data_IF_203039739258
#
_entry.id   IF_203039739258
#
_cell.length_a   1.000
_cell.length_b   1.000
_cell.length_c   1.000
_cell.angle_alpha   90.00
_cell.angle_beta   90.00
_cell.angle_gamma   90.00
#
_symmetry.space_group_name_H-M   'P 1'
#
loop_
_entity.id
_entity.type
_entity.pdbx_description
1 polymer ?
#
# COMPACT_ATOMS: atom_id res chain seq x y z
N UNK A 1 21.11 0.20 -14.81
CA UNK A 1 22.09 0.15 -13.45
C UNK A 1 22.14 1.42 -12.62
N UNK A 2 21.71 1.47 -11.55
CA UNK A 2 21.90 2.65 -10.61
C UNK A 2 21.13 2.25 -9.27
N UNK A 3 22.24 1.52 -8.43
CA UNK A 3 22.66 1.23 -7.53
C UNK A 3 23.17 2.40 -6.46
N UNK A 4 22.62 3.81 -6.52
CA UNK A 4 22.78 4.56 -4.95
C UNK A 4 21.95 4.78 -4.49
N UNK A 5 21.84 3.89 -3.03
CA UNK A 5 21.24 4.25 -1.80
C UNK A 5 21.95 3.40 -1.02
N UNK A 6 23.41 4.15 -1.15
CA UNK A 6 24.29 3.89 0.23
C UNK A 6 23.85 5.12 1.19
N UNK A 7 23.08 4.50 2.18
CA UNK A 7 23.29 5.07 3.49
C UNK A 7 21.99 4.57 4.83
N UNK A 8 22.22 4.00 5.61
CA UNK A 8 21.61 3.87 6.35
C UNK A 8 20.10 2.82 6.71
N UNK A 9 20.67 1.10 7.34
CA UNK A 9 19.57 0.70 8.15
C UNK A 9 18.40 -0.04 7.20
N UNK A 10 18.06 0.32 5.99
CA UNK A 10 16.98 -0.44 5.03
C UNK A 10 17.03 -2.17 4.50
N UNK A 11 16.32 -2.91 5.25
CA UNK A 11 16.23 -3.90 4.77
C UNK A 11 15.44 -4.47 3.20
N UNK A 12 15.82 -4.98 2.77
CA UNK A 12 15.49 -5.09 0.91
C UNK A 12 14.51 -6.45 1.08
N UNK A 13 13.20 -6.61 0.52
CA UNK A 13 11.93 -7.39 0.54
C UNK A 13 11.67 -7.85 -0.34
N UNK A 14 12.30 -7.05 -1.15
CA UNK A 14 11.61 -7.50 -2.63
C UNK A 14 10.35 -7.06 -3.23
N UNK A 15 9.71 -7.91 -3.69
CA UNK A 15 8.10 -7.27 -4.04
C UNK A 15 7.23 -7.61 -3.43
N UNK A 16 7.14 -8.66 -2.44
CA UNK A 16 6.36 -8.72 -0.95
C UNK A 16 5.08 -8.92 -1.10
N UNK A 17 4.31 -9.51 -2.24
CA UNK A 17 3.70 -9.42 -3.03
C UNK A 17 2.67 -8.96 -3.96
N UNK A 18 3.51 -8.18 -4.76
CA UNK A 18 2.98 -6.92 -5.64
C UNK A 18 4.18 -7.30 -6.56
N UNK A 19 4.01 -7.53 -7.81
CA UNK A 19 5.06 -7.82 -8.94
C UNK A 19 5.55 -6.33 -9.67
N UNK A 20 6.68 -6.22 -9.54
CA UNK A 20 7.19 -5.07 -10.15
C UNK A 20 7.87 -3.97 -9.06
N UNK A 21 7.68 -3.99 -7.60
CA UNK A 21 7.70 -3.56 -6.59
C UNK A 21 9.35 -3.87 -5.58
N UNK A 22 9.63 -2.58 -5.59
CA UNK A 22 10.91 -3.21 -4.22
C UNK A 22 10.68 -2.22 -3.26
N UNK A 23 10.08 -3.09 -2.31
CA UNK A 23 9.95 -2.49 -0.97
C UNK A 23 11.41 -2.70 0.06
N UNK A 24 11.28 -1.50 0.82
CA UNK A 24 12.51 -1.75 1.73
C UNK A 24 11.70 -1.18 3.12
N UNK A 25 12.38 -2.12 4.06
CA UNK A 25 11.69 -1.79 5.20
C UNK A 25 12.98 -0.36 6.09
N UNK A 26 12.61 0.54 6.43
CA UNK A 26 13.61 1.50 7.08
C UNK A 26 12.31 2.52 7.83
N UNK A 27 12.11 2.30 9.24
CA UNK A 27 10.84 2.95 9.84
C UNK A 27 9.62 2.07 9.23
N UNK A 28 8.55 3.20 8.50
CA UNK A 28 7.39 3.05 8.51
C UNK A 28 7.02 2.00 6.81
N UNK A 29 8.20 1.25 6.49
CA UNK A 29 8.21 0.74 5.36
C UNK A 29 7.50 1.44 4.07
N UNK A 30 8.79 2.10 3.43
CA UNK A 30 8.55 2.67 2.57
C UNK A 30 8.35 1.67 1.37
N UNK A 31 7.22 2.56 -0.10
CA UNK A 31 7.60 1.71 -1.26
C UNK A 31 8.54 2.67 -1.88
N UNK A 32 9.32 1.68 -2.78
CA UNK A 32 10.07 2.20 -4.07
C UNK A 32 9.23 1.07 -5.68
N UNK A 33 8.88 1.95 -6.71
CA UNK A 33 8.24 2.09 -7.43
C UNK A 33 9.25 2.33 -8.71
N UNK A 34 9.65 1.91 -10.10
CA UNK A 34 10.45 2.89 -11.86
C UNK A 34 8.89 3.20 -11.30
N UNK A 35 9.85 4.33 -11.96
CA UNK A 35 9.03 5.49 -12.99
C UNK A 35 8.12 5.10 -13.92
N UNK A 36 7.06 4.96 -14.15
CA UNK A 36 5.92 4.50 -14.92
C UNK A 36 5.55 2.88 -14.62
N UNK A 37 5.22 2.73 -13.26
CA UNK A 37 4.52 1.40 -13.32
C UNK A 37 3.39 1.45 -13.06
N UNK A 38 2.58 0.42 -13.68
CA UNK A 38 0.74 0.22 -13.50
C UNK A 38 0.65 0.37 -11.63
N UNK A 39 1.67 -0.03 -11.23
CA UNK A 39 1.81 -0.19 -9.65
C UNK A 39 1.41 0.52 -9.05
N UNK A 40 3.07 2.01 -9.31
CA UNK A 40 2.69 3.48 -8.80
C UNK A 40 1.82 4.20 -9.07
N UNK A 41 0.94 3.83 -10.59
CA UNK A 41 -0.42 4.68 -10.37
C UNK A 41 -1.44 4.19 -9.88
N UNK A 42 -1.61 2.71 -9.06
CA UNK A 42 -2.94 2.22 -8.68
C UNK A 42 -2.65 2.60 -7.24
N UNK A 43 -0.90 3.15 -6.75
CA UNK A 43 -1.07 3.34 -5.65
C UNK A 43 -1.39 5.01 -5.16
N UNK A 44 -1.31 5.79 -5.98
CA UNK A 44 -1.16 7.26 -6.15
C UNK A 44 -2.64 7.75 -6.55
N UNK A 45 -3.34 6.96 -7.33
CA UNK A 45 -4.83 7.21 -7.18
C UNK A 45 -5.38 6.39 -6.14
N UNK A 46 -5.42 5.63 -5.34
CA UNK A 46 -5.90 5.14 -4.23
C UNK A 46 -5.28 6.32 -3.22
N UNK A 47 -5.11 6.86 -3.21
CA UNK A 47 -4.35 7.51 -1.62
C UNK A 47 -4.88 8.60 -2.17
N UNK A 48 -5.69 9.43 -3.69
CA UNK A 48 -5.47 10.80 -3.89
C UNK A 48 -7.64 10.51 -4.05
N UNK A 49 -8.05 9.47 -4.24
CA UNK A 49 -9.32 8.63 -4.12
C UNK A 49 -9.90 8.76 -2.84
N UNK A 50 -8.83 8.26 -1.95
CA UNK A 50 -9.14 8.44 -0.20
C UNK A 50 -9.38 10.00 0.63
N UNK A 51 -8.36 10.53 -0.04
CA UNK A 51 -8.47 12.06 -0.03
C UNK A 51 -9.57 13.14 -0.25
N UNK A 52 -10.29 12.33 -0.75
CA UNK A 52 -11.46 13.20 -1.90
C UNK A 52 -12.84 12.29 -1.15
N UNK A 53 -12.79 11.03 -0.99
CA UNK A 53 -13.76 10.47 -0.05
C UNK A 53 -13.66 10.20 1.28
N UNK A 54 -13.76 11.08 2.04
CA UNK A 54 -13.79 10.64 3.74
C UNK A 54 -14.21 9.65 4.25
N UNK A 55 -15.54 9.70 3.86
CA UNK A 55 -16.08 8.64 4.16
C UNK A 55 -15.46 7.06 3.70
N UNK A 56 -15.02 6.92 2.71
CA UNK A 56 -14.08 5.49 2.55
C UNK A 56 -13.19 5.81 3.33
N UNK A 57 -12.50 7.13 3.39
CA UNK A 57 -11.18 6.84 4.17
C UNK A 57 -11.34 6.63 5.74
N UNK A 58 -12.25 7.29 6.44
CA UNK A 58 -12.44 6.59 8.06
C UNK A 58 -13.25 5.29 7.84
N UNK A 59 -13.77 4.25 7.03
CA UNK A 59 -14.23 3.01 6.45
C UNK A 59 -12.53 2.22 6.92
N UNK A 60 -11.69 2.97 5.85
CA UNK A 60 -10.38 2.20 5.93
C UNK A 60 -9.82 2.21 7.48
N UNK A 61 -9.48 3.42 8.00
CA UNK A 61 -9.04 3.82 9.24
C UNK A 61 -9.76 2.95 10.36
N UNK A 62 -11.29 2.61 10.35
CA UNK A 62 -11.35 1.60 10.96
C UNK A 62 -10.87 0.36 10.50
N UNK A 63 -10.81 -0.59 10.03
CA UNK A 63 -10.69 -1.66 9.20
C UNK A 63 -9.25 -1.97 9.61
N UNK A 64 -8.09 -0.85 9.42
CA UNK A 64 -6.78 -0.55 9.90
C UNK A 64 -6.33 -0.98 11.29
N UNK A 65 -7.51 0.00 12.02
CA UNK A 65 -7.18 -0.51 13.85
C UNK A 65 -7.99 -1.44 13.92
N UNK A 66 -9.03 -2.16 13.67
CA UNK A 66 -9.45 -3.69 14.00
C UNK A 66 -8.66 -4.60 13.53
N UNK A 67 -8.22 -4.83 12.27
CA UNK A 67 -6.63 -5.48 11.81
C UNK A 67 -5.48 -5.51 12.80
N UNK A 68 -5.27 -4.13 13.07
CA UNK A 68 -4.21 -4.25 13.92
C UNK A 68 -4.52 -4.94 15.63
N UNK A 69 -5.73 -4.78 15.79
CA UNK A 69 -5.84 -5.40 17.48
C UNK A 69 -5.60 -7.04 16.92
N UNK A 70 -6.40 -7.39 15.98
CA UNK A 70 -7.33 -8.69 15.52
C UNK A 70 -5.87 -9.40 15.31
N UNK A 71 -4.96 -9.04 14.71
CA UNK A 71 -3.23 -9.21 13.96
C UNK A 71 -2.33 -9.17 14.91
N UNK A 72 -2.17 -8.72 16.48
CA UNK A 72 -1.40 -8.49 17.31
C UNK A 72 -0.23 -9.59 17.32
N UNK A 73 -1.00 -10.79 17.09
CA UNK A 73 0.29 -12.30 17.53
C UNK A 73 0.46 -12.49 15.69
N UNK A 74 0.02 -12.26 14.52
CA UNK A 74 0.02 -13.01 13.35
C UNK A 74 0.21 -11.08 12.32
N UNK A 75 1.60 -11.14 12.32
CA UNK A 75 1.26 -9.88 11.01
C UNK A 75 1.20 -10.09 9.65
N UNK A 76 0.91 -11.36 9.45
CA UNK A 76 0.21 -11.91 8.34
C UNK A 76 -1.02 -11.70 8.04
N UNK A 77 -1.92 -11.71 8.87
CA UNK A 77 -3.53 -11.92 9.15
C UNK A 77 -3.90 -10.30 8.88
N UNK A 78 -3.37 -9.34 9.00
CA UNK A 78 -3.14 -7.97 9.27
C UNK A 78 -3.05 -7.13 7.56
N UNK A 79 -2.57 -8.59 6.62
CA UNK A 79 -2.81 -7.86 5.13
C UNK A 79 -4.19 -8.87 4.81
N UNK A 80 -4.47 -9.54 5.02
CA UNK A 80 -5.22 -10.40 5.04
C UNK A 80 -7.33 -9.84 5.00
N UNK A 81 -7.15 -9.03 6.46
CA UNK A 81 -8.09 -8.29 6.75
C UNK A 81 -8.53 -7.33 6.53
N UNK A 82 -7.50 -6.47 5.81
CA UNK A 82 -7.59 -5.36 4.90
C UNK A 82 -7.77 -5.62 3.12
N UNK A 83 -7.26 -6.60 2.75
CA UNK A 83 -7.28 -6.99 1.44
C UNK A 83 -8.87 -6.69 0.12
N UNK A 84 -9.27 -7.69 1.06
CA UNK A 84 -11.03 -7.24 0.22
C UNK A 84 -11.23 -5.73 0.00
N UNK A 85 -11.46 -5.11 1.24
CA UNK A 85 -11.47 -3.25 1.09
C UNK A 85 -10.58 -2.73 0.10
N UNK A 86 -9.41 -2.93 0.13
CA UNK A 86 -8.19 -2.35 -0.34
C UNK A 86 -8.09 -2.43 -2.17
N UNK A 87 -8.62 -4.19 -2.01
CA UNK A 87 -8.80 -4.26 -3.87
C UNK A 87 -9.66 -3.53 -4.15
N UNK A 88 -11.11 -3.74 -3.59
CA UNK A 88 -12.18 -3.07 -4.21
C UNK A 88 -12.14 -1.30 -4.51
N UNK A 89 -11.44 -0.97 -3.29
CA UNK A 89 -11.63 0.49 -3.48
C UNK A 89 -10.50 0.95 -4.60
N UNK A 90 -9.30 0.20 -5.19
CA UNK A 90 -8.08 0.42 -5.72
C UNK A 90 -9.20 0.37 -7.39
N UNK A 91 -9.97 -0.53 -7.82
CA UNK A 91 -10.98 -0.69 -8.32
C UNK A 91 -11.99 0.73 -8.59
N UNK A 92 -12.46 0.89 -7.95
CA UNK A 92 -12.96 2.21 -7.50
C UNK A 92 -12.39 3.59 -7.80
N UNK A 93 -11.18 3.74 -7.30
CA UNK A 93 -10.29 4.74 -7.94
C UNK A 93 -9.87 5.08 -9.10
N UNK A 94 -9.61 3.81 -9.82
CA UNK A 94 -9.13 3.34 -11.15
C UNK A 94 -10.04 4.31 -12.16
N UNK A 95 -11.51 3.67 -12.01
CA UNK A 95 -12.62 4.41 -12.37
C UNK A 95 -13.03 5.73 -12.10
N UNK A 96 -12.75 6.12 -10.44
CA UNK A 96 -12.84 7.68 -10.55
C UNK A 96 -11.89 8.79 -11.15
N UNK A 97 -10.43 7.78 -11.04
CA UNK A 97 -9.42 9.11 -12.38
C UNK A 97 -9.82 9.07 -13.75
N UNK A 98 -10.85 7.87 -14.49
CA UNK A 98 -11.72 8.04 -15.56
C UNK A 98 -12.74 8.41 -15.99
N UNK A 99 -13.36 9.07 -15.11
CA UNK A 99 -14.60 9.55 -14.90
C UNK A 99 -14.52 11.44 -14.84
#
# INVERSE_FOLDING_TARGET
MNDRMHDMRATPRGENGIAGRRYYIKGNGNHVFTAVSEQAIRHLVFRDYLRKHHGVAQQYAAIKRQAAEDSRQNPAAYGRLKNEFVQRHEQLALIWLTA
#
